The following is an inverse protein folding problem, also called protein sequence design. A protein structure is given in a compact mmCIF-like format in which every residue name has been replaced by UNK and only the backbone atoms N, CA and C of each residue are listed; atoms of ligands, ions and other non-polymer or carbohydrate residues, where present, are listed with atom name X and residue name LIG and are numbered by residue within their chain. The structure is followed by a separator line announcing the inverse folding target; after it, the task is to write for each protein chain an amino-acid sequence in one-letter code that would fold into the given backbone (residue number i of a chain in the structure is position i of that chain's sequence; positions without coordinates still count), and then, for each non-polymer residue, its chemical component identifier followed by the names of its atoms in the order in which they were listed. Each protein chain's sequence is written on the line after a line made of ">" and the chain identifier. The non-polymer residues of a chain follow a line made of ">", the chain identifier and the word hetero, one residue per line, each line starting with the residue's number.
data_IF_587073793731
#
_entry.id   IF_587073793731
#
_cell.length_a   1.000
_cell.length_b   1.000
_cell.length_c   1.000
_cell.angle_alpha   90.00
_cell.angle_beta   90.00
_cell.angle_gamma   90.00
#
_symmetry.space_group_name_H-M   'P 1'
#
loop_
_entity.id
_entity.type
_entity.pdbx_description
1 polymer ?
#
# COMPACT_ATOMS: atom_id res chain seq x y z
N UNK A 1 12.65 9.00 8.01
CA UNK A 1 12.83 7.69 6.67
C UNK A 1 11.96 7.40 6.82
N UNK A 2 11.28 6.60 6.04
CA UNK A 2 9.96 5.62 6.10
C UNK A 2 10.25 3.78 4.96
N UNK A 3 10.27 3.37 5.58
CA UNK A 3 10.36 1.69 4.64
C UNK A 3 10.99 1.04 5.82
N UNK A 4 11.53 -0.04 5.66
CA UNK A 4 11.96 -1.23 5.55
C UNK A 4 12.57 -1.48 7.13
N UNK A 5 11.87 -0.83 7.74
CA UNK A 5 11.78 -1.17 9.56
C UNK A 5 11.40 -2.58 10.31
N UNK A 6 11.60 -3.56 10.44
CA UNK A 6 11.42 -4.95 10.87
C UNK A 6 11.43 -4.96 12.31
N UNK A 7 12.43 -4.36 12.97
CA UNK A 7 13.04 -4.59 14.55
C UNK A 7 12.88 -2.87 14.97
N UNK A 8 13.54 -2.63 15.98
CA UNK A 8 13.99 -1.77 16.32
C UNK A 8 15.53 -1.09 16.03
N UNK A 9 15.95 -2.23 15.90
CA UNK A 9 17.49 -2.06 15.10
C UNK A 9 17.42 -1.14 13.64
N UNK A 10 16.21 -1.55 13.18
CA UNK A 10 16.43 -1.19 11.82
C UNK A 10 15.78 0.27 12.31
N UNK A 11 15.04 0.59 12.97
CA UNK A 11 14.63 1.88 13.11
C UNK A 11 15.97 3.25 13.60
N UNK A 12 17.12 2.16 14.30
CA UNK A 12 18.12 2.86 14.63
C UNK A 12 19.23 3.48 13.26
N UNK A 13 19.40 1.80 12.71
CA UNK A 13 20.29 1.96 11.14
C UNK A 13 19.18 3.21 10.35
N UNK A 14 17.94 2.93 10.11
CA UNK A 14 17.35 3.67 9.23
C UNK A 14 17.39 5.89 9.19
N UNK A 15 17.17 5.75 10.62
CA UNK A 15 17.88 6.70 10.85
C UNK A 15 19.06 7.83 11.02
N UNK A 16 20.30 6.97 11.52
CA UNK A 16 21.65 6.92 11.20
C UNK A 16 21.77 7.16 9.28
N UNK A 17 21.46 6.32 8.82
CA UNK A 17 21.87 6.45 7.45
C UNK A 17 21.04 7.21 6.43
N UNK A 18 19.82 7.83 7.24
CA UNK A 18 19.18 8.72 6.09
C UNK A 18 19.21 10.30 7.32
N UNK A 19 19.95 10.62 7.96
CA UNK A 19 19.45 11.55 8.92
C UNK A 19 18.41 12.02 9.36
N UNK A 20 17.28 11.79 9.14
CA UNK A 20 16.12 11.80 9.75
C UNK A 20 15.64 12.56 10.46
N UNK A 21 14.87 13.40 10.99
CA UNK A 21 14.53 13.56 12.28
C UNK A 21 13.37 12.46 13.39
N UNK A 22 12.81 11.20 12.35
CA UNK A 22 12.18 10.50 12.61
C UNK A 22 11.59 9.47 11.72
N UNK A 23 10.90 8.33 12.40
CA UNK A 23 11.01 7.26 11.48
C UNK A 23 9.54 6.69 11.44
N UNK A 24 9.11 6.89 10.31
CA UNK A 24 7.69 6.37 10.09
C UNK A 24 7.91 4.81 9.88
N UNK A 25 6.76 3.62 10.47
CA UNK A 25 7.04 2.54 10.06
C UNK A 25 5.22 1.90 9.65
N UNK A 26 5.26 1.43 8.85
CA UNK A 26 3.93 1.20 8.79
C UNK A 26 3.42 -0.35 8.75
N UNK A 27 4.35 -0.98 7.57
CA UNK A 27 4.27 -2.40 7.70
C UNK A 27 4.75 -3.21 9.20
N UNK A 28 6.09 -2.54 9.51
CA UNK A 28 6.11 -3.18 11.17
C UNK A 28 5.72 -3.36 11.93
N UNK A 29 4.53 -2.49 12.19
CA UNK A 29 4.28 -2.39 12.99
C UNK A 29 2.71 -3.01 13.18
N UNK A 30 2.47 -3.69 11.95
CA UNK A 30 1.06 -4.48 11.21
C UNK A 30 1.59 -5.77 12.30
N UNK A 31 2.58 -5.83 12.12
CA UNK A 31 3.62 -7.46 12.07
C UNK A 31 3.77 -7.26 14.08
N UNK A 32 4.05 -6.29 14.15
CA UNK A 32 4.62 -6.02 15.92
C UNK A 32 4.26 -5.06 16.23
N UNK A 33 2.99 -4.92 17.13
CA UNK A 33 3.10 -3.22 17.57
C UNK A 33 3.73 -2.83 18.88
N UNK A 34 4.72 -3.70 19.49
CA UNK A 34 5.97 -3.28 20.37
C UNK A 34 6.79 -2.86 19.49
N UNK A 35 6.90 -3.30 18.22
CA UNK A 35 8.49 -2.36 17.56
C UNK A 35 8.61 -1.50 18.35
N UNK A 36 8.21 -0.36 18.74
CA UNK A 36 9.41 0.99 19.78
C UNK A 36 9.21 0.89 21.05
N UNK A 37 8.62 -0.34 21.62
CA UNK A 37 9.18 -0.73 23.30
C UNK A 37 10.66 -0.84 23.41
N UNK A 38 11.19 -1.47 22.73
CA UNK A 38 12.90 -1.20 22.71
C UNK A 38 13.47 0.05 23.18
N UNK A 39 13.07 0.74 22.72
CA UNK A 39 13.80 2.52 22.86
C UNK A 39 13.11 2.64 24.15
N UNK A 40 12.53 1.66 25.57
CA UNK A 40 12.22 2.39 26.49
C UNK A 40 13.05 1.43 27.62
N UNK A 41 13.16 0.22 27.19
CA UNK A 41 13.80 -0.64 27.81
C UNK A 41 13.99 -1.83 27.32
N UNK A 42 15.35 -3.16 26.90
CA UNK A 42 15.65 -4.20 26.56
C UNK A 42 14.95 -5.25 26.98
N UNK A 43 14.38 -6.13 26.94
CA UNK A 43 13.05 -6.70 26.78
C UNK A 43 13.45 -7.76 28.13
N UNK A 44 14.86 -8.03 28.29
CA UNK A 44 15.63 -8.86 29.05
C UNK A 44 15.54 -8.47 30.76
N UNK A 45 15.13 -7.13 30.96
CA UNK A 45 15.53 -6.96 32.35
C UNK A 45 13.80 -7.15 33.08
N UNK A 46 14.03 -8.26 33.80
CA UNK A 46 12.76 -8.76 33.82
C UNK A 46 11.82 -8.63 35.22
N UNK A 47 12.90 -7.33 35.87
CA UNK A 47 12.26 -6.97 37.38
C UNK A 47 11.98 -6.05 38.04
N UNK A 48 11.47 -4.99 37.41
CA UNK A 48 11.00 -3.49 37.51
C UNK A 48 9.91 -2.93 36.86
N UNK A 49 8.73 -3.35 38.02
CA UNK A 49 7.75 -2.58 37.48
C UNK A 49 7.51 -1.36 36.67
N UNK A 50 8.34 -0.85 35.43
CA UNK A 50 8.42 0.41 34.80
C UNK A 50 6.90 0.86 34.40
N UNK A 51 6.79 2.23 34.66
CA UNK A 51 5.68 2.97 33.89
C UNK A 51 6.06 3.57 32.86
N UNK A 52 5.11 3.61 32.22
CA UNK A 52 4.86 4.58 31.02
C UNK A 52 4.08 5.55 31.04
N UNK A 53 3.94 6.71 30.56
CA UNK A 53 3.05 7.92 30.25
C UNK A 53 3.00 7.99 29.02
N UNK A 54 1.62 7.16 28.76
CA UNK A 54 1.08 7.13 27.58
C UNK A 54 -0.44 8.44 27.07
N UNK A 55 -0.84 8.64 25.92
CA UNK A 55 -1.78 9.69 25.54
C UNK A 55 -3.18 8.61 26.19
N UNK A 56 -4.30 9.40 26.72
CA UNK A 56 -5.06 8.28 26.71
C UNK A 56 -5.69 8.48 25.13
N UNK A 57 -6.35 7.69 25.03
CA UNK A 57 -6.81 7.09 23.45
C UNK A 57 -8.58 7.87 23.19
N UNK A 58 -8.60 8.06 24.59
CA UNK A 58 -10.62 8.72 24.72
C UNK A 58 -10.36 9.74 23.43
N UNK A 59 -9.75 10.40 23.00
CA UNK A 59 -10.62 11.36 21.91
C UNK A 59 -11.66 10.87 21.07
N UNK A 60 -11.35 9.48 20.31
CA UNK A 60 -12.14 8.92 19.52
C UNK A 60 -13.30 8.74 20.33
N UNK A 61 -13.84 8.70 21.67
CA UNK A 61 -15.47 8.82 22.09
C UNK A 61 -16.17 9.92 22.18
N UNK A 62 -15.98 10.66 21.23
CA UNK A 62 -16.98 12.02 21.07
C UNK A 62 -17.88 11.46 20.17
N UNK A 63 -19.14 11.75 20.87
CA UNK A 63 -20.32 11.27 20.41
C UNK A 63 -20.94 11.76 19.42
N UNK A 64 -20.27 13.21 19.06
CA UNK A 64 -20.73 14.39 18.31
C UNK A 64 -20.79 14.46 16.51
N UNK A 65 -20.28 13.43 16.14
CA UNK A 65 -19.95 13.18 14.71
C UNK A 65 -20.85 12.75 14.06
N UNK A 66 -22.05 12.46 14.02
CA UNK A 66 -22.97 11.90 13.47
C UNK A 66 -23.55 12.74 12.33
N UNK A 67 -22.69 13.88 12.24
CA UNK A 67 -22.60 14.74 10.71
C UNK A 67 -22.14 13.69 9.79
N UNK A 68 -23.16 13.13 8.64
CA UNK A 68 -22.56 12.50 7.85
C UNK A 68 -21.29 13.51 7.23
N UNK A 69 -20.26 12.79 7.05
CA UNK A 69 -19.09 12.97 6.56
C UNK A 69 -19.17 13.67 5.32
N UNK A 70 -19.47 14.71 4.48
CA UNK A 70 -20.11 15.70 3.81
C UNK A 70 -18.69 14.96 2.53
N UNK A 71 -18.56 14.35 1.92
CA UNK A 71 -17.81 13.87 0.88
C UNK A 71 -17.10 15.07 0.06
N UNK A 72 -18.17 15.96 -0.34
CA UNK A 72 -17.26 17.53 -0.75
C UNK A 72 -16.52 17.85 -0.31
N UNK A 73 -16.12 17.63 1.00
CA UNK A 73 -14.94 18.45 1.95
C UNK A 73 -13.69 17.66 1.40
N UNK A 74 -13.64 16.16 1.25
CA UNK A 74 -12.44 15.49 1.12
C UNK A 74 -12.08 15.21 -0.33
N UNK A 75 -12.39 15.94 -1.17
CA UNK A 75 -12.23 15.90 -2.72
C UNK A 75 -11.18 17.68 -2.94
N UNK A 76 -12.13 18.79 -2.17
CA UNK A 76 -11.22 19.91 -2.13
C UNK A 76 -10.37 19.95 -1.45
N UNK A 77 -10.05 18.94 -0.14
CA UNK A 77 -9.12 19.23 0.60
C UNK A 77 -7.52 18.30 0.08
N UNK A 78 -8.24 17.77 -1.25
CA UNK A 78 -6.77 17.09 -1.97
C UNK A 78 -6.95 17.74 -2.84
N UNK A 79 -7.82 18.09 -3.63
CA UNK A 79 -7.10 19.11 -4.66
C UNK A 79 -6.11 20.40 -4.13
N UNK A 80 -6.57 20.70 -3.24
CA UNK A 80 -5.56 21.55 -2.23
C UNK A 80 -4.00 21.53 -2.18
N UNK A 81 -4.31 20.22 -1.50
CA UNK A 81 -2.83 19.56 -1.47
C UNK A 81 -2.13 19.21 -2.37
N UNK A 82 -2.57 18.81 -3.80
CA UNK A 82 -1.80 18.57 -5.36
C UNK A 82 -1.95 20.16 -5.82
N UNK A 83 -2.44 21.11 -5.42
CA UNK A 83 -1.89 22.26 -5.90
C UNK A 83 -0.78 23.01 -5.17
N UNK A 84 -0.97 22.86 -4.14
CA UNK A 84 0.29 23.48 -3.20
C UNK A 84 1.40 22.46 -3.58
N UNK A 85 1.30 21.09 -3.46
CA UNK A 85 2.54 20.13 -4.13
C UNK A 85 3.13 21.09 -5.65
N UNK A 86 2.59 21.43 -6.47
CA UNK A 86 2.67 21.77 -7.80
C UNK A 86 3.52 23.12 -7.32
N UNK A 87 2.74 24.12 -6.70
CA UNK A 87 3.33 25.53 -6.15
C UNK A 87 4.69 25.44 -5.57
N UNK A 88 4.82 24.24 -4.60
CA UNK A 88 6.18 24.29 -4.10
C UNK A 88 7.60 24.13 -5.05
N UNK A 89 6.76 22.80 -6.14
CA UNK A 89 7.56 22.41 -7.05
C UNK A 89 8.28 23.51 -8.07
N UNK A 90 7.38 24.64 -8.46
CA UNK A 90 7.50 26.04 -9.55
C UNK A 90 8.53 26.55 -8.14
N UNK A 91 8.26 26.88 -7.17
CA UNK A 91 9.16 28.02 -5.97
C UNK A 91 10.44 27.45 -6.19
N UNK A 92 10.86 26.01 -5.86
CA UNK A 92 12.17 25.03 -6.13
C UNK A 92 12.63 25.55 -7.58
N UNK A 93 11.96 26.04 -8.81
CA UNK A 93 12.76 25.84 -9.90
C UNK A 93 12.87 27.54 -10.22
N UNK A 94 12.20 28.03 -9.11
CA UNK A 94 12.49 29.52 -9.22
C UNK A 94 13.52 30.10 -8.42
N UNK A 95 13.72 29.23 -7.80
CA UNK A 95 15.00 29.40 -6.54
C UNK A 95 16.20 28.66 -7.48
N UNK A 96 16.23 27.82 -8.28
CA UNK A 96 17.59 27.35 -9.60
C UNK A 96 17.22 28.52 -10.24
N UNK A 97 16.66 29.31 -10.97
CA UNK A 97 16.59 30.28 -11.90
C UNK A 97 17.48 31.63 -11.30
N UNK A 98 16.80 31.83 -10.21
CA UNK A 98 17.86 32.99 -9.47
C UNK A 98 18.86 32.71 -9.29
N UNK A 99 19.65 31.42 -8.91
CA UNK A 99 20.69 31.20 -8.05
C UNK A 99 21.43 30.98 -9.91
N UNK A 100 20.97 31.00 -10.91
CA UNK A 100 21.38 31.91 -12.65
C UNK A 100 22.19 30.06 -13.15
N UNK A 101 21.02 28.86 -12.47
CA UNK A 101 21.36 27.39 -13.19
C UNK A 101 20.69 27.45 -14.41
N UNK A 102 21.23 27.23 -15.48
CA UNK A 102 19.85 26.86 -16.47
C UNK A 102 19.08 25.69 -16.40
N UNK A 103 17.71 26.13 -17.11
CA UNK A 103 16.67 25.53 -16.82
C UNK A 103 16.70 24.39 -18.37
N UNK A 104 15.99 23.27 -17.46
CA UNK A 104 15.62 22.31 -19.01
C UNK A 104 14.05 22.87 -19.49
N UNK A 105 14.08 22.03 -20.67
CA UNK A 105 12.58 22.78 -21.21
C UNK A 105 11.28 22.43 -20.55
N UNK A 106 11.08 21.18 -19.69
CA UNK A 106 10.42 20.68 -18.69
C UNK A 106 10.08 21.93 -17.50
N UNK A 107 11.19 22.03 -16.75
CA UNK A 107 11.52 23.26 -15.98
C UNK A 107 10.77 24.71 -16.15
N UNK A 108 11.04 24.80 -17.49
CA UNK A 108 10.37 26.34 -18.05
C UNK A 108 9.09 26.02 -18.25
N UNK A 109 8.43 25.00 -19.00
CA UNK A 109 7.23 24.93 -19.26
C UNK A 109 6.49 24.59 -17.65
N UNK A 110 7.14 23.76 -16.28
CA UNK A 110 6.59 23.97 -15.18
C UNK A 110 6.14 25.70 -14.61
N UNK A 111 7.23 26.23 -14.95
CA UNK A 111 7.20 27.94 -14.40
C UNK A 111 5.93 28.44 -15.17
N UNK A 112 5.73 28.73 -16.76
CA UNK A 112 5.04 28.89 -16.88
C UNK A 112 4.29 28.88 -16.73
N UNK A 113 3.48 27.80 -15.83
CA UNK A 113 2.24 27.00 -15.64
C UNK A 113 1.89 27.99 -13.55
N UNK A 114 2.49 28.64 -13.62
CA UNK A 114 2.73 29.30 -11.89
C UNK A 114 1.32 30.19 -12.05
N UNK A 115 0.89 31.44 -12.92
CA UNK A 115 -0.21 31.82 -12.81
C UNK A 115 -1.49 30.98 -12.44
N UNK A 116 -1.60 30.19 -13.72
CA UNK A 116 -2.62 28.94 -13.75
C UNK A 116 -2.69 28.33 -12.23
N UNK A 117 -1.74 27.75 -11.72
CA UNK A 117 -1.11 26.91 -10.12
C UNK A 117 -2.08 28.48 -9.04
N UNK A 118 -1.66 29.10 -9.03
CA UNK A 118 -2.20 30.21 -8.41
C UNK A 118 -3.36 30.44 -8.24
N UNK A 119 -4.03 30.71 -9.55
CA UNK A 119 -5.53 31.10 -9.53
C UNK A 119 -6.31 29.33 -9.10
N UNK A 120 -5.80 28.35 -10.08
CA UNK A 120 -6.61 27.17 -8.96
C UNK A 120 -6.50 27.01 -7.67
N UNK A 121 -5.73 27.42 -6.81
CA UNK A 121 -5.89 27.90 -5.42
C UNK A 121 -6.28 28.54 -5.03
N UNK A 122 -6.41 29.74 -5.51
CA UNK A 122 -7.68 30.66 -5.45
C UNK A 122 -8.88 30.48 -5.11
N UNK A 123 -9.16 29.71 -5.91
CA UNK A 123 -10.49 29.22 -6.68
C UNK A 123 -11.15 28.09 -5.71
N UNK A 124 -9.99 27.32 -5.08
CA UNK A 124 -10.37 26.41 -4.23
C UNK A 124 -9.88 27.60 -2.65
N UNK A 125 -9.86 28.24 -2.43
CA UNK A 125 -9.93 28.84 -1.47
C UNK A 125 -11.40 29.25 -1.17
N UNK A 126 -11.95 28.30 0.35
CA UNK A 126 -13.24 28.72 0.55
C UNK A 126 -13.47 30.70 0.66
N UNK A 127 -14.78 30.93 -0.19
CA UNK A 127 -15.81 31.98 -0.11
C UNK A 127 -15.41 32.30 1.24
N UNK A 128 -14.99 33.21 1.79
CA UNK A 128 -15.18 33.61 3.03
C UNK A 128 -16.43 33.58 3.70
N UNK A 129 -17.00 32.95 3.39
CA UNK A 129 -18.42 33.49 4.29
C UNK A 129 -19.05 32.93 5.40
N UNK A 130 -18.90 34.48 6.09
CA UNK A 130 -19.22 34.66 7.29
C UNK A 130 -19.59 33.77 8.68
N UNK A 131 -18.78 32.90 8.94
CA UNK A 131 -19.43 31.57 9.59
C UNK A 131 -18.36 32.53 11.40
N UNK A 132 -19.15 32.78 11.80
CA UNK A 132 -19.14 32.61 13.24
C UNK A 132 -17.39 32.70 13.82
N UNK A 133 -17.19 33.71 14.03
CA UNK A 133 -16.54 34.06 15.08
C UNK A 133 -16.78 33.12 16.57
N UNK A 134 -16.37 32.32 16.42
CA UNK A 134 -16.12 31.22 17.90
C UNK A 134 -15.21 31.94 18.64
N UNK A 135 -15.26 33.15 19.55
CA UNK A 135 -14.23 33.84 20.17
C UNK A 135 -14.59 32.88 21.77
N UNK A 136 -14.29 32.23 21.93
CA UNK A 136 -14.05 30.78 22.55
C UNK A 136 -12.87 30.45 22.68
N UNK A 137 -11.99 31.03 23.62
CA UNK A 137 -10.77 30.46 23.60
C UNK A 137 -10.82 29.69 24.88
N UNK A 138 -11.21 28.94 25.16
CA UNK A 138 -11.41 27.12 26.00
C UNK A 138 -9.67 26.87 25.72
N UNK A 139 -9.54 26.85 26.52
CA UNK A 139 -8.00 26.17 26.12
C UNK A 139 -7.79 24.79 26.63
N UNK A 140 -8.03 24.01 25.20
CA UNK A 140 -8.01 23.01 25.27
C UNK A 140 -7.20 22.02 26.13
N UNK A 141 -8.35 21.26 26.46
CA UNK A 141 -7.71 20.47 27.99
C UNK A 141 -6.39 19.80 28.14
N UNK A 142 -5.95 19.79 28.72
CA UNK A 142 -4.61 19.58 28.60
C UNK A 142 -4.74 17.01 28.63
N UNK A 143 -3.73 17.03 27.15
CA UNK A 143 -4.49 15.53 27.02
C UNK A 143 -4.07 15.07 28.02
N UNK A 144 -5.13 14.44 28.22
CA UNK A 144 -5.63 13.14 29.10
C UNK A 144 -4.18 11.86 29.11
N UNK A 145 -3.08 12.13 29.99
CA UNK A 145 -2.24 10.90 30.04
C UNK A 145 -2.52 9.83 31.33
N UNK A 146 -2.07 8.41 30.87
CA UNK A 146 -2.02 7.33 31.62
C UNK A 146 -1.02 6.60 32.00
N UNK A 147 -0.26 5.91 33.23
CA UNK A 147 0.36 5.19 33.55
C UNK A 147 -0.29 3.88 33.04
N UNK A 148 1.03 3.17 31.96
CA UNK A 148 0.57 1.70 32.15
C UNK A 148 1.84 0.82 32.10
N UNK A 149 1.99 -0.38 33.17
CA UNK A 149 3.20 -0.52 32.98
C UNK A 149 3.77 -1.58 32.13
N UNK A 150 5.39 -1.36 31.54
CA UNK A 150 5.93 -1.87 30.46
C UNK A 150 5.45 -3.28 30.67
N UNK A 151 5.12 -4.37 31.24
CA UNK A 151 4.77 -5.48 31.26
C UNK A 151 3.30 -5.65 30.60
N UNK A 152 2.46 -4.95 30.96
CA UNK A 152 0.96 -4.93 30.18
C UNK A 152 1.14 -4.57 29.00
N UNK A 153 2.05 -3.47 28.34
CA UNK A 153 2.42 -2.80 26.92
C UNK A 153 3.01 -4.40 26.38
N UNK A 154 3.79 -5.08 26.54
CA UNK A 154 4.21 -6.15 26.37
C UNK A 154 3.66 -7.39 26.11
N UNK A 155 2.46 -7.58 27.10
CA UNK A 155 1.80 -8.47 27.03
C UNK A 155 0.22 -8.54 25.79
N UNK A 156 -0.04 -7.23 25.90
CA UNK A 156 -0.72 -6.87 24.83
C UNK A 156 -0.67 -6.96 23.73
N UNK A 157 0.87 -6.45 23.38
CA UNK A 157 1.49 -6.66 22.07
C UNK A 157 1.34 -8.30 21.63
N UNK A 158 1.34 -8.89 22.53
CA UNK A 158 1.96 -10.51 22.54
C UNK A 158 0.61 -11.19 22.32
N UNK A 159 -0.83 -10.43 22.87
CA UNK A 159 -2.22 -10.82 22.38
C UNK A 159 -2.02 -10.53 21.18
N UNK A 160 -1.79 -11.05 19.29
CA UNK A 160 -2.47 -10.76 18.56
C UNK A 160 -3.61 -11.18 18.40
N UNK A 161 -4.33 -12.07 18.90
CA UNK A 161 -6.32 -12.26 18.79
C UNK A 161 -6.52 -11.37 19.00
N UNK A 162 -6.47 -10.60 20.36
CA UNK A 162 -6.90 -9.31 21.29
C UNK A 162 -6.54 -8.06 20.45
N UNK A 163 -5.60 -7.59 19.67
CA UNK A 163 -5.73 -6.78 18.84
C UNK A 163 -6.30 -6.80 17.64
N UNK A 164 -6.27 -8.28 16.72
CA UNK A 164 -7.36 -8.43 15.60
C UNK A 164 -8.31 -7.86 15.82
N UNK A 165 -8.98 -8.54 17.18
CA UNK A 165 -10.32 -7.97 17.17
C UNK A 165 -10.72 -6.37 17.57
N UNK A 166 -9.62 -5.72 18.50
CA UNK A 166 -9.87 -4.46 18.31
C UNK A 166 -10.00 -4.01 17.16
N UNK A 167 -8.93 -4.51 15.97
CA UNK A 167 -9.12 -3.69 14.58
C UNK A 167 -10.59 -4.29 13.99
N UNK A 168 -10.77 -5.36 14.68
CA UNK A 168 -12.75 -5.30 14.11
C UNK A 168 -13.36 -4.65 14.27
N UNK A 169 -13.48 -4.23 15.89
CA UNK A 169 -14.30 -3.34 16.52
C UNK A 169 -13.87 -2.11 16.03
N UNK A 170 -13.14 -1.28 15.43
CA UNK A 170 -12.75 -0.41 14.99
C UNK A 170 -13.10 -0.31 13.47
N UNK A 171 -12.97 -1.24 12.47
CA UNK A 171 -13.35 -1.55 11.31
C UNK A 171 -15.09 -1.30 11.03
N UNK A 172 -15.98 -1.93 11.94
CA UNK A 172 -17.45 -2.06 12.41
C UNK A 172 -17.51 -0.64 13.15
N UNK A 173 -16.59 0.05 13.69
CA UNK A 173 -16.78 1.62 13.46
C UNK A 173 -16.90 2.17 12.94
N UNK A 174 -15.73 2.09 11.88
CA UNK A 174 -15.20 2.28 10.77
C UNK A 174 -14.83 1.97 9.62
N UNK A 175 -15.82 1.67 8.58
CA UNK A 175 -16.12 0.89 7.55
C UNK A 175 -15.22 0.73 6.44
N UNK A 176 -14.50 -0.03 6.14
CA UNK A 176 -13.43 -0.24 5.31
C UNK A 176 -13.56 -0.97 4.47
N UNK A 177 -12.93 -0.97 2.94
CA UNK A 177 -12.73 -1.87 1.97
C UNK A 177 -12.26 -3.24 2.50
N UNK A 178 -13.13 -4.95 2.04
CA UNK A 178 -12.92 -5.89 2.75
C UNK A 178 -11.50 -6.38 2.71
N UNK A 179 -10.98 -6.02 1.25
CA UNK A 179 -9.56 -6.27 1.24
C UNK A 179 -8.41 -5.96 2.36
N UNK A 180 -8.26 -4.75 2.55
CA UNK A 180 -8.02 -4.01 3.57
C UNK A 180 -7.70 -4.98 4.84
N UNK A 181 -9.10 -5.11 5.03
CA UNK A 181 -9.94 -5.79 6.33
C UNK A 181 -8.56 -7.12 6.37
N UNK A 182 -8.88 -8.19 5.47
CA UNK A 182 -8.61 -9.42 5.27
C UNK A 182 -6.96 -9.30 5.11
N UNK A 183 -6.35 -8.14 4.64
CA UNK A 183 -4.89 -8.03 4.78
C UNK A 183 -4.24 -7.81 5.84
N UNK A 184 -4.98 -6.80 6.67
CA UNK A 184 -4.34 -6.16 7.97
C UNK A 184 -4.69 -7.50 9.21
N UNK A 185 -5.53 -8.34 8.99
CA UNK A 185 -5.73 -9.56 9.46
C UNK A 185 -4.55 -10.87 9.88
N UNK A 186 -4.74 -10.80 8.47
CA UNK A 186 -3.89 -11.70 7.94
C UNK A 186 -2.50 -11.30 8.06
N UNK A 187 -1.78 -10.41 8.32
CA UNK A 187 -0.54 -9.54 8.83
C UNK A 187 -0.56 -9.82 10.08
N UNK A 188 -1.56 -9.34 10.87
CA UNK A 188 -1.11 -9.57 12.69
C UNK A 188 -1.50 -11.06 12.84
N UNK A 189 -1.94 -12.08 12.47
CA UNK A 189 -2.11 -13.11 12.71
C UNK A 189 -1.42 -14.49 11.97
N UNK A 190 -0.69 -14.32 11.40
CA UNK A 190 -0.09 -15.05 10.26
C UNK A 190 0.90 -15.84 10.64
N UNK A 191 1.07 -16.25 11.68
CA UNK A 191 2.09 -17.36 12.19
C UNK A 191 0.24 -18.49 12.57
N UNK A 192 -0.21 -18.04 13.43
CA UNK A 192 -1.33 -18.28 13.76
C UNK A 192 -2.60 -18.84 12.93
N UNK A 193 -2.54 -18.53 11.58
CA UNK A 193 -3.04 -19.14 10.53
C UNK A 193 -2.62 -19.75 9.70
N UNK A 194 -1.26 -19.86 9.71
CA UNK A 194 -0.32 -20.95 9.50
C UNK A 194 -0.70 -22.01 10.68
N UNK A 195 -0.18 -22.13 11.86
CA UNK A 195 -0.03 -22.91 12.37
C UNK A 195 -1.83 -24.23 12.64
N UNK A 196 -2.45 -23.44 12.73
CA UNK A 196 -4.01 -23.90 12.62
C UNK A 196 -4.62 -24.06 11.32
N UNK A 197 -3.78 -23.68 10.46
CA UNK A 197 -4.52 -23.84 8.60
C UNK A 197 -5.72 -23.15 8.46
N UNK A 198 -5.44 -22.10 8.95
CA UNK A 198 -6.86 -20.88 8.57
C UNK A 198 -6.54 -19.81 7.72
N UNK A 199 -5.55 -20.16 6.86
CA UNK A 199 -4.76 -18.79 6.12
C UNK A 199 -5.82 -18.81 4.92
N UNK A 200 -6.05 -20.05 4.43
CA UNK A 200 -7.29 -19.71 3.25
C UNK A 200 -8.27 -19.51 3.60
N UNK A 201 -9.19 -20.07 4.32
CA UNK A 201 -10.57 -19.03 4.96
C UNK A 201 -10.42 -17.55 5.26
N UNK A 202 -9.28 -17.29 6.06
CA UNK A 202 -9.23 -15.47 6.04
C UNK A 202 -8.86 -15.09 4.74
N UNK A 203 -8.07 -15.68 3.64
CA UNK A 203 -8.05 -14.98 2.57
C UNK A 203 -9.03 -14.88 1.57
N UNK A 204 -9.89 -15.83 2.02
CA UNK A 204 -11.42 -16.10 1.22
C UNK A 204 -12.42 -15.41 1.85
N UNK A 205 -12.13 -14.74 3.00
CA UNK A 205 -13.49 -14.01 3.58
C UNK A 205 -13.87 -13.02 3.12
N UNK A 206 -15.30 -12.88 3.38
CA UNK A 206 -15.76 -11.43 2.19
C UNK A 206 -16.98 -11.11 3.28
N UNK A 207 -16.41 -11.09 4.04
CA UNK A 207 -17.55 -10.28 5.53
C UNK A 207 -16.44 -10.28 6.77
N UNK A 208 -16.75 -9.12 7.41
CA UNK A 208 -16.17 -8.76 9.00
C UNK A 208 -16.24 -10.10 9.57
N UNK A 209 -17.89 -10.47 10.01
CA UNK A 209 -18.20 -11.72 10.66
C UNK A 209 -17.93 -12.75 10.49
N UNK A 210 -17.07 -13.51 8.64
CA UNK A 210 -16.29 -14.02 8.81
C UNK A 210 -15.15 -14.17 8.91
N UNK A 211 -14.50 -13.13 9.51
CA UNK A 211 -13.04 -12.72 9.71
C UNK A 211 -13.27 -12.92 11.23
N UNK A 212 -14.46 -12.26 11.87
CA UNK A 212 -14.23 -13.31 13.40
C UNK A 212 -14.92 -14.33 13.72
N UNK A 213 -15.52 -14.78 12.79
CA UNK A 213 -15.92 -16.52 13.14
C UNK A 213 -14.61 -16.95 13.45
N UNK A 214 -13.49 -16.90 12.35
CA UNK A 214 -11.71 -17.20 12.49
C UNK A 214 -11.27 -16.82 13.39
N UNK A 215 -11.38 -15.55 14.09
CA UNK A 215 -10.85 -15.18 15.34
C UNK A 215 -11.80 -16.10 16.80
N UNK A 216 -12.95 -16.50 16.10
CA UNK A 216 -13.07 -17.13 17.71
C UNK A 216 -12.86 -18.72 17.33
N UNK A 217 -12.66 -19.27 16.23
CA UNK A 217 -11.67 -20.34 16.31
C UNK A 217 -10.14 -20.82 16.70
N UNK A 218 -9.54 -19.69 16.18
CA UNK A 218 -7.98 -19.82 16.97
C UNK A 218 -8.34 -19.51 18.19
N UNK A 219 -9.13 -18.49 18.94
CA UNK A 219 -9.09 -18.40 20.34
C UNK A 219 -9.22 -19.93 21.29
N UNK A 220 -10.37 -20.51 20.66
CA UNK A 220 -10.94 -21.99 20.90
C UNK A 220 -9.56 -22.69 20.89
N UNK A 221 -8.96 -22.84 19.96
CA UNK A 221 -7.34 -23.88 19.51
C UNK A 221 -6.49 -23.37 20.12
N UNK A 222 -6.02 -22.45 20.67
CA UNK A 222 -4.90 -21.55 21.46
C UNK A 222 -5.18 -22.00 23.03
N UNK A 223 -6.91 -21.97 23.45
CA UNK A 223 -7.00 -22.10 24.64
C UNK A 223 -7.10 -23.68 24.77
N UNK A 224 -7.36 -24.84 23.77
CA UNK A 224 -8.13 -25.85 23.96
C UNK A 224 -6.95 -26.21 22.42
N UNK A 225 -5.53 -26.83 22.47
CA UNK A 225 -5.22 -26.95 21.28
C UNK A 225 -5.26 -28.64 21.09
N UNK A 226 -6.11 -29.82 22.06
CA UNK A 226 -6.22 -30.82 21.47
C UNK A 226 -8.26 -31.05 20.56
N UNK A 227 -8.76 -29.24 20.60
CA UNK A 227 -9.43 -29.25 19.86
C UNK A 227 -9.52 -28.97 18.29
N UNK A 228 -8.16 -29.20 17.94
CA UNK A 228 -7.38 -28.56 16.47
C UNK A 228 -7.14 -30.01 16.19
N UNK A 229 -7.21 -30.47 15.20
CA UNK A 229 -7.31 -31.71 13.77
C UNK A 229 -6.84 -31.22 12.88
N UNK A 230 -5.52 -31.48 12.81
CA UNK A 230 -4.33 -30.92 11.51
C UNK A 230 -5.20 -31.92 9.82
N UNK A 231 -5.69 -30.97 9.30
CA UNK A 231 -6.00 -31.55 8.26
C UNK A 231 -4.68 -31.74 7.25
N UNK A 232 -4.31 -33.04 6.90
CA UNK A 232 -3.10 -33.75 6.14
C UNK A 232 -3.73 -33.25 4.60
N UNK A 233 -4.73 -33.78 4.08
CA UNK A 233 -5.07 -32.95 2.53
C UNK A 233 -4.96 -31.48 2.34
N UNK A 234 -5.32 -30.72 3.14
CA UNK A 234 -5.30 -29.03 2.91
C UNK A 234 -3.58 -28.95 3.01
N UNK A 235 -2.61 -29.40 3.99
CA UNK A 235 -1.60 -29.26 4.16
C UNK A 235 -0.50 -30.03 2.96
N UNK A 236 -1.49 -31.04 2.01
CA UNK A 236 -0.34 -31.59 1.39
C UNK A 236 -0.89 -30.62 -0.06
N UNK A 237 -1.96 -29.87 -0.55
CA UNK A 237 -2.81 -29.19 -1.71
C UNK A 237 -2.05 -28.10 -1.38
N UNK A 238 -1.63 -27.49 0.08
CA UNK A 238 -1.38 -26.18 -0.13
C UNK A 238 0.52 -26.09 -0.68
N UNK A 239 1.47 -27.56 -0.22
CA UNK A 239 2.38 -27.33 -0.12
C UNK A 239 2.78 -27.98 -1.90
N UNK A 240 1.92 -28.79 -2.81
CA UNK A 240 1.94 -29.02 -3.67
C UNK A 240 1.84 -27.63 -4.64
N UNK A 241 1.12 -26.37 -4.23
CA UNK A 241 0.82 -25.68 -4.74
C UNK A 241 2.33 -24.74 -4.94
N UNK A 242 2.62 -24.62 -3.19
CA UNK A 242 4.05 -23.87 -3.66
C UNK A 242 5.14 -24.32 -4.14
N UNK A 243 5.22 -25.89 -4.14
CA UNK A 243 6.13 -26.46 -5.51
C UNK A 243 5.24 -26.03 -6.80
N UNK A 244 4.48 -26.11 -6.85
CA UNK A 244 4.47 -25.57 -8.64
C UNK A 244 4.60 -24.05 -8.69
N UNK A 245 4.38 -23.19 -7.61
CA UNK A 245 5.02 -21.81 -8.04
C UNK A 245 6.09 -21.73 -8.20
N UNK A 246 6.81 -22.21 -7.03
CA UNK A 246 8.32 -22.89 -7.53
C UNK A 246 8.93 -23.20 -8.32
N UNK A 247 8.19 -23.82 -9.19
CA UNK A 247 8.65 -24.50 -10.51
C UNK A 247 8.32 -23.41 -11.54
N UNK A 248 7.06 -22.81 -11.48
CA UNK A 248 6.90 -21.60 -12.84
C UNK A 248 7.92 -20.94 -12.71
N UNK A 249 8.03 -20.20 -11.44
CA UNK A 249 9.46 -19.42 -10.93
C UNK A 249 10.36 -19.45 -11.67
N UNK A 250 11.22 -20.93 -11.01
CA UNK A 250 12.49 -21.44 -11.49
C UNK A 250 12.19 -21.88 -13.33
N UNK A 251 10.98 -22.19 -13.95
CA UNK A 251 11.19 -21.92 -15.57
C UNK A 251 11.30 -20.49 -15.71
N UNK A 252 10.79 -19.66 -14.78
CA UNK A 252 10.63 -17.92 -15.53
C UNK A 252 12.05 -17.60 -15.52
N UNK A 253 12.76 -18.16 -14.45
CA UNK A 253 14.31 -17.69 -14.34
C UNK A 253 15.27 -17.56 -15.34
N UNK A 254 14.96 -19.60 -15.65
CA UNK A 254 15.74 -19.95 -16.52
C UNK A 254 15.48 -19.45 -18.08
N UNK A 255 14.36 -18.96 -18.24
CA UNK A 255 13.64 -18.51 -19.41
C UNK A 255 14.89 -16.91 -19.18
N UNK A 256 14.63 -16.27 -18.33
CA UNK A 256 15.17 -15.05 -18.04
C UNK A 256 16.97 -15.14 -18.32
N UNK A 257 17.53 -15.69 -17.57
CA UNK A 257 18.70 -15.98 -17.98
C UNK A 257 19.32 -16.52 -19.44
N UNK A 258 17.81 -17.24 -20.26
CA UNK A 258 18.38 -17.94 -21.53
C UNK A 258 18.37 -16.74 -22.40
N UNK A 259 17.24 -15.52 -22.24
CA UNK A 259 17.21 -14.77 -23.13
C UNK A 259 18.16 -13.54 -22.82
N UNK A 260 18.86 -13.25 -21.60
CA UNK A 260 19.72 -12.80 -21.02
C UNK A 260 21.29 -13.02 -21.74
N UNK A 261 21.57 -14.46 -21.53
CA UNK A 261 22.49 -15.13 -22.43
C UNK A 261 22.40 -14.67 -24.00
N UNK A 262 21.26 -14.82 -24.41
CA UNK A 262 21.03 -15.09 -26.14
C UNK A 262 20.94 -13.68 -26.58
N UNK A 263 20.79 -12.68 -26.17
CA UNK A 263 21.94 -10.77 -26.01
C UNK A 263 22.74 -10.75 -25.98
N UNK A 264 23.44 -10.96 -25.13
CA UNK A 264 24.94 -10.87 -24.76
C UNK A 264 25.50 -11.47 -25.77
N UNK A 265 25.25 -12.67 -26.57
CA UNK A 265 25.76 -13.30 -27.65
C UNK A 265 26.11 -12.70 -29.27
N UNK A 266 24.57 -11.78 -28.77
CA UNK A 266 24.33 -11.18 -30.09
C UNK A 266 24.90 -9.68 -30.42
N UNK A 267 25.29 -9.43 -28.72
CA UNK A 267 26.02 -7.83 -28.57
C UNK A 267 25.02 -6.97 -28.10
N UNK A 268 24.05 -7.20 -27.52
CA UNK A 268 22.87 -6.54 -27.56
C UNK A 268 22.94 -6.39 -26.23
N UNK A 269 21.67 -4.93 -25.55
CA UNK A 269 21.56 -5.10 -24.56
C UNK A 269 20.72 -6.28 -23.20
N UNK A 270 21.40 -6.29 -22.60
CA UNK A 270 20.82 -7.78 -21.40
C UNK A 270 19.69 -8.02 -21.36
N UNK A 271 19.08 -6.98 -21.32
CA UNK A 271 17.55 -7.19 -21.37
C UNK A 271 16.46 -6.86 -22.49
N UNK A 272 17.27 -7.24 -23.76
CA UNK A 272 16.73 -6.43 -25.19
C UNK A 272 15.32 -7.70 -25.35
N UNK A 273 15.83 -8.92 -25.32
CA UNK A 273 14.75 -10.00 -25.30
C UNK A 273 13.74 -10.16 -24.12
N UNK A 274 13.62 -9.21 -22.88
CA UNK A 274 12.63 -9.41 -21.85
C UNK A 274 11.90 -8.34 -22.24
N UNK A 275 12.82 -7.15 -22.94
CA UNK A 275 11.66 -6.06 -23.05
C UNK A 275 11.03 -6.44 -24.65
N UNK A 276 11.17 -7.20 -24.82
CA UNK A 276 10.42 -7.08 -26.57
C UNK A 276 9.09 -7.50 -26.12
N UNK A 277 8.05 -6.71 -26.74
CA UNK A 277 6.75 -6.98 -26.89
C UNK A 277 6.56 -6.05 -25.18
N UNK A 278 7.28 -5.12 -24.76
CA UNK A 278 7.01 -4.40 -23.33
C UNK A 278 6.21 -3.09 -23.93
N UNK A 279 6.42 -2.73 -25.23
CA UNK A 279 5.97 -1.41 -25.95
C UNK A 279 4.72 -1.34 -25.27
N UNK A 280 4.05 -0.44 -24.53
CA UNK A 280 2.36 0.17 -24.47
C UNK A 280 1.97 0.49 -25.53
N UNK A 281 0.84 -0.06 -26.26
CA UNK A 281 0.15 0.25 -27.23
C UNK A 281 -0.49 1.71 -27.36
N UNK A 282 -0.51 2.45 -28.03
CA UNK A 282 -0.92 3.52 -28.26
C UNK A 282 -2.13 3.61 -28.18
N UNK A 283 -2.99 5.24 -28.03
CA UNK A 283 -4.60 4.94 -27.94
C UNK A 283 -4.99 4.65 -29.48
N UNK A 284 -4.42 5.52 -30.55
CA UNK A 284 -4.27 5.24 -31.91
C UNK A 284 -4.31 4.13 -32.48
N UNK A 285 -3.05 3.44 -31.82
CA UNK A 285 -3.39 1.40 -32.26
C UNK A 285 -3.98 0.84 -32.08
N UNK A 286 -4.52 1.26 -30.79
CA UNK A 286 -6.05 0.31 -29.81
C UNK A 286 -7.04 0.47 -30.59
N UNK A 287 -6.98 1.63 -30.79
CA UNK A 287 -8.50 2.32 -32.50
C UNK A 287 -8.42 1.63 -33.12
N UNK A 288 -7.55 2.15 -34.01
CA UNK A 288 -6.90 1.07 -35.08
C UNK A 288 -7.60 -0.31 -35.45
N UNK A 289 -6.69 -1.10 -34.23
CA UNK A 289 -7.43 -2.66 -34.05
C UNK A 289 -8.66 -2.76 -33.74
N UNK A 290 -9.33 -1.95 -33.15
CA UNK A 290 -11.29 -2.29 -32.58
C UNK A 290 -11.85 -1.94 -34.02
N UNK A 291 -11.17 -1.40 -35.04
CA UNK A 291 -11.48 -1.39 -36.30
C UNK A 291 -11.60 -2.62 -37.66
N UNK A 292 -10.37 -3.58 -37.01
CA UNK A 292 -9.62 -4.69 -38.03
C UNK A 292 -10.85 -5.56 -37.77
N UNK A 293 -10.52 -6.89 -38.07
CA UNK A 293 -11.19 -8.38 -38.38
C UNK A 293 -10.39 -8.69 -37.04
N UNK A 294 -11.02 -9.81 -36.37
CA UNK A 294 -10.38 -10.63 -35.32
C UNK A 294 -9.23 -11.59 -35.55
N UNK A 295 -9.47 -11.80 -36.43
CA UNK A 295 -8.16 -12.77 -37.61
C UNK A 295 -6.99 -11.96 -37.72
N UNK A 296 -7.05 -10.60 -37.86
CA UNK A 296 -5.72 -9.42 -38.29
C UNK A 296 -5.51 -8.94 -36.95
N UNK A 297 -6.34 -8.82 -36.08
CA UNK A 297 -6.06 -7.85 -34.98
C UNK A 297 -4.62 -8.66 -34.10
N UNK A 298 -4.67 -9.64 -34.01
CA UNK A 298 -3.55 -10.52 -33.15
C UNK A 298 -2.29 -10.34 -33.67
N UNK A 299 -2.25 -10.66 -35.53
CA UNK A 299 -0.84 -10.47 -36.06
C UNK A 299 -0.73 -8.86 -36.37
N UNK A 300 -1.49 -7.89 -35.96
CA UNK A 300 -1.14 -6.40 -36.04
C UNK A 300 -0.67 -7.00 -34.55
N UNK A 301 -0.88 -6.99 -33.43
CA UNK A 301 -0.56 -7.00 -32.33
C UNK A 301 0.41 -7.27 -32.40
N UNK A 302 0.99 -8.13 -32.42
CA UNK A 302 2.16 -9.37 -32.67
C UNK A 302 3.35 -8.26 -33.27
N UNK A 303 3.03 -7.81 -34.28
CA UNK A 303 3.99 -7.17 -35.29
C UNK A 303 4.18 -5.67 -35.00
N UNK A 304 3.32 -4.97 -33.41
CA UNK A 304 3.63 -3.94 -33.25
C UNK A 304 4.26 -3.91 -31.37
N UNK A 305 5.01 -4.73 -31.82
CA UNK A 305 5.56 -5.22 -30.18
C UNK A 305 4.89 -4.97 -28.99
N UNK A 306 3.88 -5.93 -28.33
CA UNK A 306 2.32 -5.08 -28.09
C UNK A 306 2.62 -6.74 -26.99
N UNK A 307 2.89 -8.06 -27.32
CA UNK A 307 3.27 -9.32 -27.43
C UNK A 307 2.92 -9.99 -26.15
N UNK A 308 3.84 -8.58 -25.06
CA UNK A 308 3.62 -8.53 -23.72
C UNK A 308 2.23 -8.55 -23.04
N UNK A 309 1.78 -7.44 -23.85
CA UNK A 309 0.20 -6.65 -22.95
C UNK A 309 -0.71 -6.96 -23.61
N UNK A 310 -1.84 -7.55 -22.69
CA UNK A 310 -3.26 -8.36 -22.97
C UNK A 310 -3.85 -7.80 -23.97
N UNK A 311 -4.57 -8.47 -25.34
CA UNK A 311 -4.94 -7.82 -26.38
C UNK A 311 -6.48 -7.56 -25.71
N UNK A 312 -7.32 -8.85 -25.34
CA UNK A 312 -8.53 -8.60 -24.54
C UNK A 312 -8.85 -7.02 -23.64
N UNK A 313 -7.70 -7.37 -22.48
CA UNK A 313 -7.96 -6.05 -22.17
C UNK A 313 -7.87 -4.51 -23.00
N UNK A 314 -6.88 -4.34 -23.82
CA UNK A 314 -6.92 -3.42 -24.59
C UNK A 314 -8.22 -3.13 -25.99
N UNK A 315 -8.66 -4.27 -26.17
CA UNK A 315 -9.93 -4.04 -27.11
C UNK A 315 -11.02 -4.49 -26.52
N UNK A 316 -11.10 -5.06 -25.62
CA UNK A 316 -12.29 -5.16 -24.71
C UNK A 316 -12.29 -5.17 -22.97
N UNK A 317 -13.33 -5.98 -22.75
CA UNK A 317 -13.26 -6.07 -20.92
C UNK A 317 -11.89 -7.17 -20.76
N UNK A 318 -11.12 -7.80 -20.83
CA UNK A 318 -9.82 -8.82 -19.88
C UNK A 318 -10.98 -9.83 -18.79
N UNK A 319 -11.76 -10.63 -19.12
CA UNK A 319 -12.17 -11.50 -17.89
C UNK A 319 -11.54 -12.21 -16.57
N UNK A 320 -10.02 -12.10 -17.56
CA UNK A 320 -8.81 -12.73 -16.13
C UNK A 320 -8.36 -11.55 -15.28
N UNK A 321 -9.02 -10.33 -15.64
CA UNK A 321 -8.23 -9.17 -14.72
C UNK A 321 -6.61 -9.85 -13.88
N UNK A 322 -6.83 -9.42 -13.20
CA UNK A 322 -5.32 -9.92 -12.30
C UNK A 322 -4.38 -10.88 -12.13
N UNK A 323 -5.15 -12.36 -12.94
CA UNK A 323 -5.12 -13.33 -13.33
C UNK A 323 -4.31 -13.99 -14.56
N UNK A 324 -4.42 -12.33 -15.26
CA UNK A 324 -4.16 -12.66 -16.37
C UNK A 324 -2.62 -12.60 -16.57
N UNK A 325 -1.56 -13.42 -17.66
CA UNK A 325 -0.50 -13.60 -17.84
C UNK A 325 0.20 -12.67 -18.45
N UNK A 326 -0.32 -11.33 -19.13
CA UNK A 326 -0.34 -10.57 -19.79
C UNK A 326 -0.49 -9.19 -19.25
N UNK A 327 0.36 -8.03 -18.97
CA UNK A 327 0.21 -7.03 -19.11
C UNK A 327 -1.23 -5.81 -19.16
N UNK A 328 -1.55 -5.37 -18.02
CA UNK A 328 -2.94 -4.86 -18.27
C UNK A 328 -2.61 -3.28 -18.10
N UNK A 329 -2.05 -2.42 -19.10
CA UNK A 329 -1.40 -1.31 -18.80
C UNK A 329 -2.54 -0.20 -19.48
N UNK A 330 -3.27 0.92 -18.57
CA UNK A 330 -4.03 1.74 -19.52
C UNK A 330 -2.86 2.71 -19.94
N UNK A 331 -3.17 3.21 -21.31
CA UNK A 331 -2.51 4.25 -22.10
C UNK A 331 -3.18 5.64 -20.84
N UNK A 332 -2.28 6.43 -20.31
CA UNK A 332 -2.58 7.72 -19.36
C UNK A 332 -2.04 8.57 -20.33
N UNK A 333 -2.07 8.43 -21.31
CA UNK A 333 -1.64 10.40 -22.47
C UNK A 333 -0.61 10.24 -23.13
N UNK A 334 -0.36 9.53 -24.30
CA UNK A 334 0.86 9.65 -25.00
C UNK A 334 1.62 7.99 -24.71
N UNK A 335 2.62 7.65 -25.91
CA UNK A 335 2.71 6.30 -25.85
C UNK A 335 4.45 5.88 -24.66
N UNK A 336 3.78 7.09 -23.27
CA UNK A 336 4.81 6.50 -22.34
C UNK A 336 4.45 5.85 -21.26
N UNK A 337 4.90 4.43 -20.77
CA UNK A 337 4.90 4.22 -19.81
C UNK A 337 5.25 5.24 -18.83
N UNK A 338 4.37 5.47 -17.55
CA UNK A 338 4.43 6.04 -16.41
C UNK A 338 4.65 5.02 -15.53
N UNK A 339 5.81 4.99 -14.84
CA UNK A 339 6.94 3.98 -13.91
C UNK A 339 5.51 3.55 -12.67
N UNK A 340 4.52 4.57 -12.50
CA UNK A 340 3.85 4.83 -11.27
C UNK A 340 2.45 3.95 -11.75
N UNK A 341 2.32 3.16 -12.93
CA UNK A 341 0.91 2.78 -13.53
C UNK A 341 1.37 1.10 -13.42
N UNK A 342 0.38 0.79 -11.95
CA UNK A 342 0.50 -0.40 -11.38
C UNK A 342 0.30 -1.48 -12.21
N UNK A 343 1.23 -2.38 -12.93
CA UNK A 343 1.75 -3.49 -13.38
C UNK A 343 0.81 -4.22 -12.44
N UNK A 344 -0.39 -5.02 -12.95
CA UNK A 344 -1.03 -5.92 -12.49
C UNK A 344 -0.34 -7.08 -12.79
N UNK A 345 0.46 -8.14 -11.90
CA UNK A 345 1.61 -9.26 -11.93
C UNK A 345 1.04 -9.87 -10.96
#
# INVERSE_FOLDING_TARGET
>A
ANGNVKTYQDVQNNLASTGADGIMSAEGILDNPALFLPRYRSRDQKESDDYVQIADPSPLNCPSSKGAIATNGKDTNKAKRKWTKKLRAIERIETLQRDGKELDADQQLKLATKSSVKQALADLAPHDDQTTRITGAETAPAPSTMQISMRSLNEAAENKIGLAQEYLNLVKRYPIKMRTVVFHTRRMLRDLLNEYQLMEDCVSSESVEQVESILRKLRKYKLDPSSFEFDQTKAARQKEEIERKKREESRRKDFEARMMRKAKREGKHPEFYLRQGTIVPSIERVRLLKNMPKEVQLKAWKDGDHSQHCLNFHLSQCKRDRSCAFLHVQAKGGNTFVESDEVAG
#
